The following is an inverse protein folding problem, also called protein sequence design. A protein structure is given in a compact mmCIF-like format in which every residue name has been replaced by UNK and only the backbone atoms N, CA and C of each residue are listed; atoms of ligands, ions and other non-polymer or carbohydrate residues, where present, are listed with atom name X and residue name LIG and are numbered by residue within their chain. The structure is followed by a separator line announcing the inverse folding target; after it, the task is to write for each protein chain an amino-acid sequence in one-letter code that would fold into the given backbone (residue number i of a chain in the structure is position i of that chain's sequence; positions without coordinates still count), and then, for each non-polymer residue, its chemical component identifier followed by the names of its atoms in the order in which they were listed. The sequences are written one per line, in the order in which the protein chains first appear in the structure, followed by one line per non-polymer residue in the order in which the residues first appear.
data_IF_769036177038
#
_entry.id   IF_769036177038
#
_cell.length_a   1.000
_cell.length_b   1.000
_cell.length_c   1.000
_cell.angle_alpha   90.00
_cell.angle_beta   90.00
_cell.angle_gamma   90.00
#
_symmetry.space_group_name_H-M   'P 1'
#
loop_
_entity.id
_entity.type
_entity.pdbx_description
1 polymer ?
#
# COMPACT_ATOMS: atom_id res chain seq x y z
N UNK A 1 3.34 -12.18 23.18
CA UNK A 1 2.88 -11.85 21.78
C UNK A 1 3.36 -13.17 21.02
N UNK A 2 4.28 -13.33 21.17
CA UNK A 2 4.83 -14.97 20.17
C UNK A 2 3.68 -15.91 20.29
N UNK A 3 3.36 -16.55 21.80
CA UNK A 3 2.20 -17.40 21.47
C UNK A 3 0.71 -17.00 21.06
N UNK A 4 0.70 -15.68 21.13
CA UNK A 4 -1.22 -15.55 20.80
C UNK A 4 -0.88 -15.60 18.82
N UNK A 5 0.43 -14.93 18.25
CA UNK A 5 0.78 -15.69 16.78
C UNK A 5 0.73 -16.81 16.56
N UNK A 6 1.23 -17.58 17.09
CA UNK A 6 1.60 -19.36 17.18
C UNK A 6 0.01 -19.81 16.81
N UNK A 7 -0.71 -19.39 17.73
CA UNK A 7 -2.10 -19.56 18.17
C UNK A 7 -3.33 -19.40 16.84
N UNK A 8 -2.96 -18.18 16.40
CA UNK A 8 -3.56 -17.35 15.02
C UNK A 8 -2.79 -17.89 13.94
N UNK A 9 -1.89 -18.40 13.75
CA UNK A 9 -1.19 -19.18 12.37
C UNK A 9 -1.64 -20.72 12.57
N UNK A 10 -2.15 -20.97 13.73
CA UNK A 10 -2.56 -22.62 14.05
C UNK A 10 -4.57 -23.08 13.24
N UNK A 11 -5.04 -21.86 13.55
CA UNK A 11 -6.09 -21.57 13.54
C UNK A 11 -6.65 -21.02 11.92
N UNK A 12 -5.99 -19.93 11.53
CA UNK A 12 -6.20 -19.75 9.75
C UNK A 12 -5.17 -19.96 8.91
N UNK A 13 -3.94 -20.70 9.66
CA UNK A 13 -2.98 -21.01 8.36
C UNK A 13 -1.97 -19.84 8.03
N UNK A 14 -2.04 -18.35 8.81
CA UNK A 14 -1.84 -17.44 7.84
C UNK A 14 -0.22 -17.13 8.75
N UNK A 15 0.97 -16.98 7.97
CA UNK A 15 2.06 -16.73 8.34
C UNK A 15 1.83 -15.39 9.85
N UNK A 16 2.52 -15.31 10.49
CA UNK A 16 2.23 -14.24 11.66
C UNK A 16 3.53 -13.37 11.18
N UNK A 17 4.21 -13.17 9.74
CA UNK A 17 5.01 -12.69 9.36
C UNK A 17 4.00 -11.23 8.55
N UNK A 18 2.76 -12.04 7.71
CA UNK A 18 2.41 -11.13 6.85
C UNK A 18 0.91 -10.36 8.05
N UNK A 19 0.35 -11.28 8.91
CA UNK A 19 -0.39 -11.11 9.76
C UNK A 19 0.49 -9.52 10.70
N UNK A 20 1.36 -9.37 11.00
CA UNK A 20 2.29 -8.35 11.41
C UNK A 20 2.58 -7.05 10.40
N UNK A 21 2.90 -7.57 9.10
CA UNK A 21 3.03 -6.60 7.96
C UNK A 21 1.87 -5.96 7.78
N UNK A 22 0.73 -6.66 7.83
CA UNK A 22 -0.72 -5.61 7.95
C UNK A 22 -0.87 -4.58 8.71
N UNK A 23 -0.84 -5.41 10.31
CA UNK A 23 -0.66 -4.48 11.34
C UNK A 23 0.21 -2.95 11.60
N UNK A 24 1.67 -3.33 10.37
CA UNK A 24 2.80 -2.76 10.71
C UNK A 24 2.17 -1.46 10.00
N UNK A 25 1.54 -1.75 8.43
CA UNK A 25 0.91 -0.93 7.88
C UNK A 25 -0.16 -0.06 7.69
N UNK A 26 -1.05 -0.82 8.72
CA UNK A 26 -2.29 0.26 8.98
C UNK A 26 -2.45 1.36 9.84
N UNK A 27 -1.36 0.40 10.98
CA UNK A 27 -1.57 1.05 12.41
C UNK A 27 0.18 1.41 12.70
N UNK A 28 1.35 1.60 12.03
CA UNK A 28 2.28 1.38 12.64
C UNK A 28 2.53 0.12 14.28
N UNK A 29 1.98 -0.68 14.15
CA UNK A 29 1.80 -1.54 15.63
C UNK A 29 1.20 -0.94 16.35
N UNK A 30 0.05 -0.78 16.11
CA UNK A 30 -1.05 -0.19 16.97
C UNK A 30 -0.77 1.59 17.65
N UNK A 31 0.46 1.71 17.22
CA UNK A 31 0.56 3.92 17.14
C UNK A 31 -0.03 4.62 16.94
N UNK A 32 -0.44 4.15 15.82
CA UNK A 32 -1.29 5.06 15.34
C UNK A 32 -3.06 4.71 14.64
N UNK A 33 -3.29 4.81 15.45
CA UNK A 33 -5.06 4.34 15.04
C UNK A 33 -6.17 5.25 14.93
N UNK A 34 -5.38 6.56 14.41
CA UNK A 34 -6.75 7.45 14.22
C UNK A 34 -7.33 8.01 15.47
N UNK A 35 -7.40 9.71 14.88
CA UNK A 35 -7.79 10.23 15.90
C UNK A 35 -9.24 11.12 15.80
N UNK A 36 -10.08 10.91 14.95
CA UNK A 36 -11.42 11.37 14.13
C UNK A 36 -12.10 10.22 15.04
N UNK A 37 -13.38 10.88 15.46
CA UNK A 37 -14.64 10.36 15.88
C UNK A 37 -15.24 9.51 14.81
N UNK A 38 -15.90 8.69 15.19
CA UNK A 38 -16.05 7.46 13.90
C UNK A 38 -17.70 8.00 13.55
N UNK A 39 -18.12 8.23 14.47
CA UNK A 39 -19.72 8.55 14.25
C UNK A 39 -19.67 10.07 13.22
N UNK A 40 -19.04 10.86 13.60
CA UNK A 40 -19.03 12.20 13.07
C UNK A 40 -18.32 12.11 11.81
N UNK A 41 -17.63 11.12 11.68
CA UNK A 41 -16.97 10.82 10.24
C UNK A 41 -18.35 10.83 9.21
N UNK A 42 -18.51 9.34 9.86
CA UNK A 42 -19.26 8.51 8.89
C UNK A 42 -20.28 9.19 8.40
N UNK A 43 -21.35 10.02 9.74
CA UNK A 43 -22.08 11.33 9.68
C UNK A 43 -22.11 12.08 8.46
N UNK A 44 -20.97 12.63 8.40
CA UNK A 44 -20.13 13.68 7.63
C UNK A 44 -20.71 12.94 6.12
N UNK A 45 -19.73 12.08 5.80
CA UNK A 45 -19.68 11.12 4.35
C UNK A 45 -21.14 10.79 4.04
N UNK A 46 -22.10 10.35 4.88
CA UNK A 46 -23.15 9.97 4.34
C UNK A 46 -23.90 11.13 4.29
N UNK A 47 -23.89 11.96 3.96
CA UNK A 47 -24.21 13.44 3.61
C UNK A 47 -23.56 13.83 2.40
N UNK A 48 -22.48 14.15 2.63
CA UNK A 48 -21.58 14.85 1.80
C UNK A 48 -20.62 13.96 0.55
N UNK A 49 -20.14 12.90 0.79
CA UNK A 49 -19.62 12.16 -0.05
C UNK A 49 -20.45 11.99 -1.34
N UNK A 50 -19.91 11.16 -2.48
CA UNK A 50 -20.45 10.25 -3.54
C UNK A 50 -20.74 9.56 -3.54
N UNK A 51 -20.22 8.59 -1.90
CA UNK A 51 -20.95 7.50 -2.09
C UNK A 51 -21.78 7.21 -0.59
N UNK A 52 -22.52 8.48 -0.72
CA UNK A 52 -23.32 8.34 0.51
C UNK A 52 -24.13 7.19 0.92
N UNK A 53 -24.66 6.39 0.43
CA UNK A 53 -25.51 5.00 0.46
C UNK A 53 -24.24 4.31 1.19
N UNK A 54 -23.17 4.03 0.66
CA UNK A 54 -21.92 3.36 1.59
C UNK A 54 -21.80 3.73 3.06
N UNK A 55 -21.67 4.75 3.16
CA UNK A 55 -21.22 5.48 4.11
C UNK A 55 -22.84 5.16 5.14
N UNK A 56 -23.38 5.29 4.69
CA UNK A 56 -24.99 5.15 5.94
C UNK A 56 -24.57 3.90 6.02
N UNK A 57 -24.61 2.96 5.03
CA UNK A 57 -24.04 1.08 5.43
C UNK A 57 -23.10 1.57 6.52
N UNK A 58 -21.68 1.75 6.04
CA UNK A 58 -21.09 1.70 7.64
C UNK A 58 -21.19 2.56 9.21
N UNK A 59 -22.10 3.75 8.68
CA UNK A 59 -22.74 4.44 9.54
C UNK A 59 -23.64 3.40 10.60
N UNK A 60 -24.44 2.38 9.98
CA UNK A 60 -25.18 1.94 10.70
C UNK A 60 -24.74 0.38 11.42
N UNK A 61 -23.44 0.24 10.30
CA UNK A 61 -22.74 -0.97 11.14
C UNK A 61 -21.69 -0.41 12.02
N UNK A 62 -21.45 0.79 12.56
CA UNK A 62 -21.01 1.08 13.77
C UNK A 62 -21.81 0.92 14.72
N UNK A 63 -23.00 1.40 14.23
CA UNK A 63 -24.18 1.65 15.68
C UNK A 63 -24.55 0.23 15.92
N UNK A 64 -24.34 -0.69 15.45
CA UNK A 64 -24.27 -2.55 15.56
C UNK A 64 -23.64 -2.61 16.37
N UNK A 65 -22.14 -2.93 16.21
CA UNK A 65 -20.84 -2.98 16.92
C UNK A 65 -21.00 -2.44 18.33
N UNK A 66 -21.35 -0.98 18.31
CA UNK A 66 -21.56 -0.42 19.91
C UNK A 66 -23.15 -0.88 20.23
N UNK A 67 -24.02 -1.55 19.88
CA UNK A 67 -25.30 -2.04 20.20
C UNK A 67 -25.19 -3.71 20.57
N UNK A 68 -23.85 -4.13 20.01
CA UNK A 68 -23.60 -5.56 20.75
C UNK A 68 -22.63 -5.58 21.77
N UNK A 69 -22.00 -4.41 22.01
CA UNK A 69 -21.23 -4.32 23.75
C UNK A 69 -19.63 -4.42 22.81
N UNK A 70 -19.40 -5.14 21.84
CA UNK A 70 -18.06 -5.18 21.04
C UNK A 70 -17.00 -3.80 21.56
N UNK A 71 -17.29 -2.94 21.33
CA UNK A 71 -16.54 -1.57 21.45
C UNK A 71 -17.78 -0.48 21.99
N UNK A 72 -16.94 0.57 22.95
CA UNK A 72 -18.01 1.36 23.60
C UNK A 72 -17.92 2.63 22.74
N UNK A 73 -18.98 3.32 22.55
CA UNK A 73 -18.73 4.53 21.64
C UNK A 73 -17.74 5.41 21.70
N UNK A 74 -17.63 6.08 23.21
CA UNK A 74 -15.85 6.79 23.35
C UNK A 74 -14.36 6.25 22.79
N UNK A 75 -14.16 4.77 22.23
CA UNK A 75 -13.13 4.45 21.39
C UNK A 75 -13.52 4.11 20.39
N UNK A 76 -14.87 4.50 19.44
CA UNK A 76 -14.80 4.28 18.32
C UNK A 76 -14.09 5.47 18.16
N UNK A 77 -13.02 5.80 17.93
CA UNK A 77 -11.74 6.57 17.03
C UNK A 77 -11.19 5.71 15.83
N UNK A 78 -10.73 6.86 14.81
CA UNK A 78 -10.17 6.26 13.46
C UNK A 78 -9.59 7.47 12.76
N UNK A 79 -9.58 6.88 11.26
CA UNK A 79 -9.88 7.25 10.44
C UNK A 79 -10.69 8.46 9.99
N UNK A 80 -10.57 9.71 9.12
CA UNK A 80 -11.86 10.41 8.73
C UNK A 80 -12.72 9.49 7.83
N UNK A 81 -12.23 8.37 7.03
CA UNK A 81 -12.81 7.25 6.31
C UNK A 81 -13.42 6.79 6.83
N UNK A 82 -13.49 6.66 8.15
CA UNK A 82 -14.06 5.29 8.99
C UNK A 82 -13.29 3.93 9.52
N UNK A 83 -12.38 4.09 9.06
CA UNK A 83 -11.62 2.52 9.42
C UNK A 83 -10.93 2.83 10.26
N UNK A 84 -10.98 1.84 11.58
CA UNK A 84 -10.59 2.11 12.84
C UNK A 84 -10.45 0.91 13.80
N UNK A 85 -9.62 1.21 14.50
CA UNK A 85 -8.82 -0.09 15.45
C UNK A 85 -7.18 -0.35 15.05
N UNK A 86 -6.72 -1.34 15.62
CA UNK A 86 -5.10 -1.11 15.22
C UNK A 86 -4.60 -2.07 14.04
N UNK A 87 -6.10 -2.74 12.77
CA UNK A 87 -5.81 -3.32 11.75
C UNK A 87 -6.98 -2.34 10.50
N UNK A 88 -7.62 -1.38 11.29
CA UNK A 88 -8.02 -0.20 10.31
C UNK A 88 -8.83 -1.14 9.50
N UNK A 89 -10.20 -1.43 10.15
CA UNK A 89 -11.12 -2.39 9.52
C UNK A 89 -12.08 -1.02 10.11
N UNK A 90 -12.86 -1.00 8.48
CA UNK A 90 -14.56 -0.51 7.95
C UNK A 90 -15.16 -1.24 8.89
N UNK A 91 -16.20 -0.56 9.56
CA UNK A 91 -17.52 -0.87 10.06
C UNK A 91 -18.23 -2.27 9.68
N UNK A 92 -18.57 -2.27 8.42
CA UNK A 92 -19.32 -3.23 7.83
C UNK A 92 -18.10 -4.89 7.97
N UNK A 93 -16.79 -4.51 7.69
CA UNK A 93 -15.76 -5.66 8.25
C UNK A 93 -15.40 -5.94 9.20
N UNK A 94 -15.60 -5.36 10.25
CA UNK A 94 -15.71 -5.46 11.31
C UNK A 94 -16.96 -6.38 11.74
N UNK A 95 -17.90 -6.25 11.78
CA UNK A 95 -19.05 -7.27 11.62
C UNK A 95 -19.02 -8.51 11.14
N UNK A 96 -18.27 -8.56 9.68
CA UNK A 96 -18.32 -9.90 8.90
C UNK A 96 -17.10 -10.91 9.22
N UNK A 97 -16.13 -9.67 9.80
CA UNK A 97 -14.60 -10.72 10.02
C UNK A 97 -14.31 -10.66 11.21
N UNK A 98 -14.48 -9.49 12.51
CA UNK A 98 -13.91 -9.82 13.45
C UNK A 98 -14.35 -10.33 14.55
N UNK A 99 -12.93 -10.94 15.13
CA UNK A 99 -13.34 -12.06 16.14
C UNK A 99 -12.41 -12.26 17.45
N UNK A 100 -13.22 -12.75 18.38
CA UNK A 100 -13.08 -12.79 20.21
C UNK A 100 -11.79 -13.47 20.31
N UNK A 101 -10.73 -13.32 19.92
CA UNK A 101 -9.73 -14.62 19.99
C UNK A 101 -9.23 -14.80 21.72
N UNK A 102 -9.32 -13.78 22.65
CA UNK A 102 -8.72 -13.84 23.92
C UNK A 102 -9.76 -14.31 24.83
N UNK A 103 -11.77 -14.41 24.21
CA UNK A 103 -12.50 -15.28 24.68
C UNK A 103 -12.54 -14.44 25.65
N UNK A 104 -12.88 -13.42 25.84
CA UNK A 104 -13.42 -11.98 26.74
C UNK A 104 -14.63 -11.85 26.48
N UNK A 105 -15.67 -12.55 25.53
CA UNK A 105 -16.91 -12.32 24.96
C UNK A 105 -16.97 -11.10 24.37
N UNK A 106 -16.23 -10.25 23.84
CA UNK A 106 -16.25 -8.79 22.87
C UNK A 106 -15.28 -9.26 22.02
N UNK A 107 -15.51 -8.59 20.72
CA UNK A 107 -14.87 -8.28 19.71
C UNK A 107 -14.07 -6.97 19.72
N UNK A 108 -12.64 -7.17 20.26
CA UNK A 108 -11.65 -5.65 20.24
C UNK A 108 -10.78 -5.09 19.62
N UNK A 109 -10.97 -5.00 18.54
CA UNK A 109 -10.17 -4.49 17.20
C UNK A 109 -9.36 -3.01 17.87
N UNK A 110 -9.47 -2.49 18.73
CA UNK A 110 -9.06 -0.86 19.37
C UNK A 110 -8.28 -1.66 20.04
N UNK A 111 -8.40 -2.37 21.59
CA UNK A 111 -8.06 -2.15 22.55
C UNK A 111 -7.12 -3.91 22.43
N UNK A 112 -7.35 -5.03 22.49
CA UNK A 112 -7.14 -6.30 22.10
C UNK A 112 -6.58 -6.48 21.33
N UNK A 113 -5.10 -6.71 21.39
CA UNK A 113 -4.13 -6.75 19.94
C UNK A 113 -4.59 -8.71 19.41
N UNK A 114 -5.03 -9.50 20.24
CA UNK A 114 -5.34 -10.67 19.91
C UNK A 114 -6.41 -10.76 19.36
N UNK A 115 -7.09 -10.39 19.17
CA UNK A 115 -8.71 -9.89 18.49
C UNK A 115 -8.02 -8.97 17.53
N UNK A 116 -7.66 -7.91 17.41
CA UNK A 116 -6.75 -7.07 15.93
C UNK A 116 -6.13 -8.15 14.78
N UNK A 117 -5.09 -8.94 15.45
CA UNK A 117 -4.14 -9.99 14.32
C UNK A 117 -5.00 -11.08 14.42
N UNK A 118 -5.54 -11.10 15.35
CA UNK A 118 -6.57 -13.07 14.66
C UNK A 118 -7.80 -12.32 13.42
N UNK A 119 -8.44 -10.91 13.87
CA UNK A 119 -9.25 -10.65 12.35
C UNK A 119 -8.77 -10.48 11.59
N UNK A 120 -7.16 -9.64 11.65
CA UNK A 120 -7.13 -9.82 10.52
C UNK A 120 -6.27 -11.46 9.66
N UNK A 121 -5.94 -11.83 10.53
CA UNK A 121 -5.95 -13.59 10.00
C UNK A 121 -7.42 -13.95 9.28
N UNK A 122 -7.98 -13.90 10.10
CA UNK A 122 -9.36 -14.57 9.25
C UNK A 122 -9.73 -13.70 7.97
N UNK A 123 -9.59 -12.80 8.28
CA UNK A 123 -9.55 -11.85 6.46
C UNK A 123 -9.14 -12.42 5.57
N UNK A 124 -7.47 -12.23 5.88
CA UNK A 124 -6.90 -12.98 5.02
C UNK A 124 -6.98 -14.34 4.38
N UNK A 125 -7.55 -14.77 5.47
CA UNK A 125 -7.84 -16.29 5.08
C UNK A 125 -9.28 -16.24 4.37
N UNK A 126 -10.22 -15.68 4.83
CA UNK A 126 -11.71 -15.89 4.05
C UNK A 126 -11.62 -15.20 2.51
N UNK A 127 -10.04 -14.40 2.22
CA UNK A 127 -9.88 -13.89 1.02
C UNK A 127 -9.11 -14.63 0.07
N UNK A 128 -9.17 -16.33 0.78
CA UNK A 128 -8.43 -17.47 -0.08
C UNK A 128 -6.79 -17.43 0.01
N UNK A 129 -6.50 -17.07 1.09
CA UNK A 129 -4.78 -17.11 1.64
C UNK A 129 -4.31 -18.56 1.78
N UNK A 130 -3.03 -19.05 1.16
CA UNK A 130 -2.54 -20.16 0.58
C UNK A 130 -1.53 -20.76 2.41
N UNK A 131 -1.74 -21.31 3.35
CA UNK A 131 -0.83 -21.44 4.10
C UNK A 131 0.27 -22.31 3.19
N UNK A 132 1.54 -21.71 3.22
CA UNK A 132 2.88 -22.44 3.01
C UNK A 132 3.20 -21.91 1.76
N UNK A 133 2.24 -21.44 1.03
CA UNK A 133 2.50 -20.17 -0.21
C UNK A 133 3.05 -19.13 -0.03
N UNK A 134 4.13 -18.38 -0.29
CA UNK A 134 5.21 -17.52 0.22
C UNK A 134 3.81 -15.98 -1.07
N UNK A 135 4.28 -14.39 -0.83
CA UNK A 135 3.30 -13.86 -1.32
C UNK A 135 4.07 -13.68 -2.93
N UNK A 136 5.44 -13.90 -2.99
CA UNK A 136 5.96 -13.51 -4.37
C UNK A 136 7.52 -13.77 -3.85
N UNK A 137 8.03 -13.52 -5.32
CA UNK A 137 9.84 -12.81 -5.64
C UNK A 137 9.74 -12.16 -6.16
N UNK A 138 10.70 -11.42 -5.66
CA UNK A 138 11.21 -10.00 -7.09
C UNK A 138 12.31 -11.33 -8.00
N UNK A 139 12.46 -10.92 -9.21
CA UNK A 139 12.77 -11.23 -10.04
C UNK A 139 13.12 -10.29 -11.19
N UNK A 140 14.42 -11.24 -12.07
CA UNK A 140 15.36 -10.86 -13.02
C UNK A 140 14.32 -11.23 -14.28
N UNK A 141 14.24 -10.02 -15.27
CA UNK A 141 13.34 -10.78 -16.47
C UNK A 141 14.50 -11.16 -17.52
N UNK A 142 15.38 -11.30 -17.54
CA UNK A 142 16.17 -11.45 -18.33
C UNK A 142 16.11 -11.22 -20.21
N UNK A 143 15.26 -10.39 -20.47
CA UNK A 143 14.60 -9.95 -21.66
C UNK A 143 13.55 -10.81 -22.24
N UNK A 144 12.84 -10.51 -20.75
CA UNK A 144 11.02 -11.06 -21.55
C UNK A 144 10.10 -10.03 -21.45
N UNK A 145 9.83 -9.82 -22.66
CA UNK A 145 9.20 -8.78 -23.31
C UNK A 145 7.51 -9.04 -23.21
N UNK A 146 7.16 -9.91 -22.86
CA UNK A 146 5.70 -10.51 -22.93
C UNK A 146 4.82 -9.30 -21.91
N UNK A 147 3.60 -10.12 -21.89
CA UNK A 147 2.79 -9.43 -21.18
C UNK A 147 3.12 -9.94 -19.36
N UNK A 148 2.65 -8.53 -18.47
CA UNK A 148 2.93 -8.28 -17.51
C UNK A 148 1.14 -8.07 -17.00
N UNK A 149 1.00 -8.22 -15.37
CA UNK A 149 -0.41 -8.02 -14.88
C UNK A 149 0.12 -9.06 -13.77
N UNK A 150 -0.43 -8.38 -12.56
CA UNK A 150 -0.85 -9.10 -11.18
C UNK A 150 -2.26 -10.49 -11.46
N UNK A 151 -3.11 -9.63 -12.46
CA UNK A 151 -4.51 -10.60 -12.34
C UNK A 151 -3.50 -11.86 -13.18
N UNK A 152 -3.08 -11.55 -14.62
CA UNK A 152 -2.33 -12.47 -15.52
C UNK A 152 -1.39 -13.64 -14.49
N UNK A 153 -2.10 -14.32 -14.20
CA UNK A 153 -1.56 -15.79 -13.07
C UNK A 153 -0.90 -16.67 -14.35
N UNK A 154 -0.25 -17.13 -13.97
CA UNK A 154 0.66 -18.67 -15.07
C UNK A 154 1.09 -19.16 -14.03
N UNK A 155 1.67 -20.50 -14.17
CA UNK A 155 2.22 -21.69 -13.33
C UNK A 155 3.65 -21.00 -13.15
N UNK A 156 4.51 -21.36 -12.03
CA UNK A 156 6.02 -20.95 -11.99
C UNK A 156 6.72 -21.75 -13.07
N UNK A 157 6.62 -23.19 -13.52
CA UNK A 157 7.62 -23.51 -14.96
C UNK A 157 7.06 -22.82 -16.04
N UNK A 158 5.79 -22.24 -16.29
CA UNK A 158 5.66 -21.13 -17.35
C UNK A 158 6.89 -20.18 -17.68
N UNK A 159 7.09 -19.57 -16.32
CA UNK A 159 7.97 -18.53 -16.05
C UNK A 159 8.97 -18.49 -15.89
N UNK A 160 9.79 -19.73 -15.85
CA UNK A 160 10.91 -20.29 -15.64
C UNK A 160 11.25 -20.78 -17.23
N UNK A 161 10.31 -21.20 -18.15
CA UNK A 161 10.16 -21.54 -19.50
C UNK A 161 10.65 -20.02 -20.43
N UNK A 162 9.85 -18.66 -19.28
CA UNK A 162 10.12 -17.71 -20.32
C UNK A 162 11.52 -16.99 -19.76
N UNK A 163 12.39 -17.98 -19.23
CA UNK A 163 13.87 -17.25 -18.86
C UNK A 163 13.56 -16.56 -17.68
N UNK A 164 12.79 -16.46 -17.01
CA UNK A 164 12.49 -15.80 -15.79
C UNK A 164 13.00 -16.36 -14.26
N UNK A 165 14.44 -15.43 -13.61
CA UNK A 165 14.74 -16.27 -12.80
C UNK A 165 14.96 -15.25 -11.44
N UNK A 166 14.91 -15.83 -10.27
CA UNK A 166 15.16 -14.93 -9.26
C UNK A 166 16.65 -14.18 -9.46
N UNK A 167 16.70 -12.84 -8.82
CA UNK A 167 17.68 -11.53 -9.39
C UNK A 167 18.92 -12.43 -9.06
N UNK A 168 19.80 -13.21 -8.33
CA UNK A 168 20.47 -14.15 -8.59
C UNK A 168 21.42 -14.82 -9.40
N UNK A 169 20.05 -14.83 -10.32
CA UNK A 169 19.97 -16.02 -11.74
C UNK A 169 19.43 -17.60 -10.82
N UNK A 170 19.33 -17.73 -10.22
CA UNK A 170 18.81 -19.20 -9.74
C UNK A 170 17.30 -19.24 -10.54
N UNK A 171 17.51 -20.44 -10.47
CA UNK A 171 15.64 -21.07 -10.68
C UNK A 171 14.39 -20.30 -10.31
N UNK A 172 13.23 -19.89 -10.26
CA UNK A 172 12.22 -19.94 -9.56
C UNK A 172 11.79 -21.08 -8.36
N UNK A 173 11.54 -20.64 -7.38
CA UNK A 173 11.21 -22.01 -6.12
C UNK A 173 9.54 -22.33 -6.80
N UNK A 174 9.41 -23.81 -6.79
CA UNK A 174 8.34 -24.24 -7.33
C UNK A 174 7.17 -24.66 -5.70
N UNK A 175 7.33 -23.42 -5.01
CA UNK A 175 6.29 -23.39 -3.91
C UNK A 175 5.48 -22.28 -3.86
N UNK A 176 4.28 -21.99 -5.39
CA UNK A 176 3.45 -21.20 -5.68
C UNK A 176 2.84 -21.92 -6.58
N UNK A 177 1.68 -22.15 -6.74
CA UNK A 177 0.45 -22.77 -7.76
C UNK A 177 0.70 -21.85 -8.62
N UNK A 178 0.57 -20.87 -8.75
CA UNK A 178 0.69 -19.64 -9.97
C UNK A 178 0.71 -18.34 -9.90
N UNK A 179 1.84 -17.36 -10.14
CA UNK A 179 2.04 -16.00 -10.36
C UNK A 179 1.61 -15.28 -11.24
N UNK A 180 1.82 -14.17 -11.16
CA UNK A 180 1.39 -12.41 -11.88
C UNK A 180 2.34 -11.44 -12.15
N UNK A 181 3.29 -11.25 -13.41
CA UNK A 181 4.16 -10.26 -13.18
C UNK A 181 3.58 -9.26 -12.96
N UNK A 182 4.27 -8.75 -11.76
CA UNK A 182 3.85 -6.89 -11.48
C UNK A 182 5.13 -6.39 -11.66
N UNK A 183 4.86 -5.19 -12.37
CA UNK A 183 5.95 -4.37 -12.73
C UNK A 183 5.79 -3.01 -12.55
N UNK A 184 5.74 -2.53 -10.94
CA UNK A 184 5.18 -1.14 -10.00
C UNK A 184 5.84 -0.01 -10.82
N UNK A 185 7.55 -0.15 -10.93
CA UNK A 185 7.97 1.10 -11.66
C UNK A 185 8.57 0.64 -13.51
N UNK A 186 7.63 -0.43 -14.03
CA UNK A 186 7.62 -0.57 -15.48
C UNK A 186 9.24 -1.64 -15.31
N UNK A 187 9.69 -2.22 -16.48
CA UNK A 187 10.42 -3.17 -17.14
C UNK A 187 11.95 -2.12 -16.67
N UNK A 188 12.57 -1.35 -16.24
CA UNK A 188 13.99 -0.81 -15.97
C UNK A 188 13.75 -0.57 -13.83
N UNK A 189 12.49 -1.09 -13.10
CA UNK A 189 12.70 -0.90 -11.85
C UNK A 189 12.36 -2.60 -11.56
N UNK A 190 12.39 -2.83 -10.31
CA UNK A 190 11.90 -4.23 -9.58
C UNK A 190 10.84 -4.33 -10.15
N UNK A 191 10.64 -6.24 -10.79
CA UNK A 191 10.27 -6.93 -11.26
C UNK A 191 9.26 -8.21 -10.18
N UNK A 192 7.96 -8.75 -10.09
CA UNK A 192 7.61 -9.56 -8.95
C UNK A 192 7.21 -10.29 -9.62
N UNK A 193 7.39 -11.68 -9.44
CA UNK A 193 6.15 -12.59 -9.48
C UNK A 193 5.11 -12.65 -8.21
N UNK A 194 4.09 -12.58 -8.80
CA UNK A 194 2.80 -11.87 -6.86
C UNK A 194 2.27 -13.58 -6.92
N UNK A 195 2.25 -14.32 -6.25
CA UNK A 195 1.16 -14.92 -5.70
C UNK A 195 -0.39 -14.93 -5.38
N UNK A 196 -1.24 -16.10 -4.90
CA UNK A 196 -2.02 -15.74 -4.69
C UNK A 196 -2.57 -15.20 -3.02
N UNK A 197 -1.28 -14.86 -2.43
CA UNK A 197 -0.94 -14.46 -0.50
C UNK A 197 -1.31 -12.92 -0.91
N UNK A 198 -0.31 -12.29 -1.78
CA UNK A 198 -0.23 -11.11 -2.34
C UNK A 198 -1.82 -10.44 -2.63
N UNK A 199 -2.52 -11.21 -3.65
CA UNK A 199 -3.85 -10.59 -4.08
C UNK A 199 -4.96 -10.58 -2.48
N UNK A 200 -4.43 -11.16 -1.58
CA UNK A 200 -5.10 -10.84 -0.06
C UNK A 200 -4.82 -10.04 0.38
N UNK A 201 -3.83 -9.29 0.12
CA UNK A 201 -2.88 -7.99 0.98
C UNK A 201 -3.44 -6.77 -0.18
N UNK A 202 -3.86 -7.31 -1.59
CA UNK A 202 -4.27 -6.35 -2.37
C UNK A 202 -5.37 -6.16 -1.93
N UNK A 203 -6.86 -6.70 -1.52
CA UNK A 203 -7.98 -7.10 -1.19
C UNK A 203 -8.10 -6.38 -0.15
N UNK A 204 -7.35 -6.14 0.80
CA UNK A 204 -7.54 -4.97 2.08
C UNK A 204 -7.32 -3.81 1.45
N UNK A 205 -6.70 -3.02 0.86
CA UNK A 205 -6.73 -1.71 0.27
C UNK A 205 -6.86 -1.20 -1.15
N UNK A 206 -7.14 -2.32 -2.20
CA UNK A 206 -7.11 -2.49 -3.86
C UNK A 206 -6.19 -1.68 -4.57
N UNK A 207 -4.91 -1.37 -3.37
CA UNK A 207 -3.84 -1.17 -4.10
C UNK A 207 -2.49 -2.01 -4.76
N UNK A 208 -2.15 -1.85 -5.30
CA UNK A 208 -0.52 -2.79 -5.72
C UNK A 208 0.66 -2.38 -4.94
N UNK A 209 0.81 -0.62 -4.63
CA UNK A 209 1.92 -0.42 -3.68
C UNK A 209 1.34 -0.64 -2.29
N UNK A 210 0.62 -0.51 -1.60
CA UNK A 210 -0.32 -1.24 -0.49
C UNK A 210 0.24 -2.91 -0.21
N UNK A 211 -0.39 -3.55 -1.07
CA UNK A 211 -0.25 -4.82 -1.20
C UNK A 211 1.76 -4.84 -0.54
N UNK A 212 2.40 -4.12 -2.04
CA UNK A 212 3.56 -4.31 -2.00
C UNK A 212 4.45 -4.02 -0.75
N UNK A 213 4.09 -3.02 0.16
CA UNK A 213 4.34 -2.05 1.49
C UNK A 213 4.10 -3.76 2.41
N UNK A 214 2.91 -4.02 2.44
CA UNK A 214 2.74 -5.31 3.30
C UNK A 214 3.89 -6.22 2.79
N UNK A 215 3.83 -6.79 1.50
CA UNK A 215 4.91 -8.10 1.33
C UNK A 215 6.14 -7.96 1.83
N UNK A 216 6.63 -6.26 1.48
CA UNK A 216 7.98 -6.42 1.77
C UNK A 216 8.29 -6.32 3.02
N UNK A 217 7.83 -5.49 4.45
CA UNK A 217 7.59 -5.37 5.49
C UNK A 217 7.24 -6.97 5.93
N UNK A 218 6.46 -7.55 5.63
CA UNK A 218 6.49 -9.07 6.20
C UNK A 218 7.70 -10.10 5.81
N UNK A 219 8.54 -9.31 4.64
CA UNK A 219 9.58 -10.54 4.38
C UNK A 219 11.23 -9.45 5.19
N UNK A 220 11.03 -8.57 5.73
CA UNK A 220 11.55 -8.01 6.50
C UNK A 220 12.18 -8.51 7.91
N UNK A 221 10.29 -8.48 8.25
CA UNK A 221 10.09 -9.45 9.97
C UNK A 221 10.00 -11.05 9.46
N UNK A 222 9.99 -11.28 8.91
CA UNK A 222 10.53 -12.70 8.56
C UNK A 222 11.57 -12.82 8.83
N UNK A 223 13.10 -12.34 7.90
CA UNK A 223 14.02 -12.65 7.76
C UNK A 223 14.62 -11.67 9.63
N UNK A 224 13.88 -11.59 10.14
CA UNK A 224 14.60 -10.65 11.18
C UNK A 224 16.03 -9.70 10.81
N UNK A 225 15.73 -8.45 9.70
CA UNK A 225 16.63 -7.97 8.63
C UNK A 225 16.05 -6.94 8.45
N UNK A 226 16.34 -5.81 9.03
CA UNK A 226 15.92 -4.35 8.49
C UNK A 226 16.85 -4.11 6.77
N UNK A 227 17.32 -4.43 6.96
CA UNK A 227 18.42 -4.07 5.31
C UNK A 227 18.34 -5.01 3.83
N UNK A 228 17.31 -5.81 4.22
CA UNK A 228 16.60 -6.45 3.14
C UNK A 228 16.09 -5.37 1.75
N UNK A 229 17.49 -5.18 0.92
CA UNK A 229 16.35 -4.27 -0.17
C UNK A 229 16.02 -4.95 -1.53
N UNK A 230 15.47 -4.51 -2.21
CA UNK A 230 14.86 -5.11 -3.72
C UNK A 230 16.73 -5.05 -4.20
N UNK A 231 17.18 -6.22 -4.93
CA UNK A 231 18.00 -6.07 -6.09
C UNK A 231 18.15 -5.21 -7.13
N UNK A 232 16.92 -5.24 -7.66
CA UNK A 232 17.00 -3.89 -8.79
C UNK A 232 16.67 -2.96 -8.06
N UNK A 233 17.52 -1.92 -8.59
CA UNK A 233 16.84 0.04 -7.84
C UNK A 233 15.82 0.64 -8.04
N UNK A 234 15.05 1.37 -7.76
CA UNK A 234 13.96 1.82 -8.08
C UNK A 234 14.12 2.83 -9.17
N UNK A 235 13.70 2.96 -10.51
CA UNK A 235 14.38 4.25 -11.67
C UNK A 235 13.81 5.28 -10.28
N UNK A 236 14.76 6.25 -10.96
CA UNK A 236 14.32 7.92 -10.06
C UNK A 236 14.20 8.78 -10.74
N UNK A 237 14.29 8.28 -12.15
CA UNK A 237 13.91 9.26 -13.05
C UNK A 237 12.80 9.38 -14.07
N UNK A 238 11.62 8.61 -13.42
CA UNK A 238 10.57 8.33 -13.64
C UNK A 238 9.60 8.00 -12.26
N UNK A 239 9.13 9.77 -11.77
CA UNK A 239 8.04 9.41 -10.71
C UNK A 239 7.16 8.37 -11.06
N UNK A 240 6.52 8.13 -10.17
CA UNK A 240 4.48 7.80 -9.68
C UNK A 240 3.94 9.45 -10.40
N UNK A 241 2.76 8.88 -10.65
CA UNK A 241 1.85 10.11 -10.32
C UNK A 241 0.50 9.76 -9.97
N UNK A 242 0.09 11.16 -9.26
CA UNK A 242 -1.21 11.22 -8.94
C UNK A 242 -2.28 10.64 -9.22
N UNK A 243 -3.53 10.12 -8.43
CA UNK A 243 -4.83 9.89 -8.87
C UNK A 243 -5.46 10.88 -9.94
N UNK A 244 -5.44 11.77 -10.12
CA UNK A 244 -5.76 13.32 -10.39
C UNK A 244 -5.02 12.83 -12.02
N UNK A 245 -4.11 12.73 -12.13
CA UNK A 245 -2.73 12.59 -13.49
C UNK A 245 -3.31 11.37 -13.86
N UNK A 246 -3.46 10.05 -13.14
CA UNK A 246 -4.00 8.62 -13.53
C UNK A 246 -4.98 8.90 -14.14
N UNK A 247 -6.38 9.94 -14.20
CA UNK A 247 -7.78 9.78 -14.28
C UNK A 247 -7.26 10.60 -15.83
N UNK A 248 -6.31 11.65 -15.67
CA UNK A 248 -6.27 12.04 -17.12
C UNK A 248 -5.38 11.71 -18.36
N UNK A 249 -4.69 10.77 -17.88
CA UNK A 249 -3.63 9.58 -18.81
C UNK A 249 -5.19 8.22 -18.89
N UNK A 250 -6.26 8.30 -18.24
CA UNK A 250 -7.33 7.04 -18.62
C UNK A 250 -7.94 7.80 -19.64
N UNK A 251 -8.69 9.28 -19.71
CA UNK A 251 -9.27 10.04 -19.96
C UNK A 251 -8.46 10.26 -21.46
N UNK A 252 -7.50 10.48 -21.33
CA UNK A 252 -6.51 11.14 -22.93
C UNK A 252 -6.37 9.61 -23.63
N UNK A 253 -6.21 8.19 -23.23
CA UNK A 253 -6.07 7.33 -23.77
C UNK A 253 -7.54 7.10 -24.44
N UNK A 254 -8.35 7.45 -24.24
CA UNK A 254 -10.21 7.12 -24.69
C UNK A 254 -9.89 8.18 -25.66
N UNK A 255 -9.55 9.55 -25.30
CA UNK A 255 -9.83 10.21 -26.78
C UNK A 255 -8.78 10.15 -27.61
N UNK A 256 -7.78 9.04 -27.53
CA UNK A 256 -6.90 8.63 -28.46
C UNK A 256 -7.33 7.40 -29.10
N UNK A 257 -8.73 6.79 -28.55
CA UNK A 257 -9.19 5.77 -29.39
C UNK A 257 -8.68 4.74 -28.32
N UNK A 258 -8.34 4.27 -28.11
CA UNK A 258 -7.86 3.13 -26.34
C UNK A 258 -8.92 2.95 -25.54
N UNK A 259 -9.26 1.41 -25.73
CA UNK A 259 -10.05 0.71 -24.50
C UNK A 259 -9.52 0.84 -23.58
N UNK A 260 -9.47 1.35 -22.32
CA UNK A 260 -8.88 1.18 -20.94
C UNK A 260 -9.70 1.11 -19.87
N UNK A 261 -11.20 0.73 -20.18
CA UNK A 261 -11.68 0.77 -18.96
C UNK A 261 -12.54 2.10 -18.26
N UNK A 262 -12.95 2.32 -17.16
CA UNK A 262 -13.21 3.52 -16.69
C UNK A 262 -12.46 4.41 -16.24
N UNK A 263 -12.74 5.93 -16.16
CA UNK A 263 -11.49 6.50 -15.82
C UNK A 263 -12.11 6.92 -13.98
N UNK A 264 -11.28 5.68 -13.57
CA UNK A 264 -11.41 6.24 -12.27
C UNK A 264 -9.84 6.17 -11.17
N UNK A 265 -8.86 6.31 -12.06
CA UNK A 265 -7.76 6.51 -11.53
C UNK A 265 -7.26 5.49 -11.01
N UNK A 266 -6.97 4.21 -10.95
CA UNK A 266 -6.76 3.25 -11.00
C UNK A 266 -6.30 2.58 -12.11
N UNK A 267 -4.64 2.40 -12.01
CA UNK A 267 -3.78 1.76 -13.43
C UNK A 267 -4.05 0.53 -13.33
N UNK A 268 -4.85 -0.05 -13.50
CA UNK A 268 -5.21 -1.90 -13.91
C UNK A 268 -4.35 -2.27 -14.78
N UNK A 269 -4.68 -3.45 -15.41
CA UNK A 269 -4.28 -4.20 -16.58
C UNK A 269 -4.55 -3.65 -17.83
N UNK A 270 -5.79 -3.49 -18.11
CA UNK A 270 -6.58 -2.63 -18.83
C UNK A 270 -5.70 -1.31 -19.33
N UNK A 271 -5.64 -0.39 -18.63
CA UNK A 271 -4.62 0.70 -18.82
C UNK A 271 -3.78 0.69 -19.19
N UNK A 272 -2.81 -0.57 -18.55
CA UNK A 272 -1.40 -0.52 -18.92
C UNK A 272 -1.57 -0.98 -20.22
N UNK A 273 -1.98 -1.95 -20.83
CA UNK A 273 -2.52 -2.71 -22.06
C UNK A 273 -2.38 -1.49 -23.17
N UNK A 274 -3.36 -0.22 -22.84
CA UNK A 274 -3.41 0.86 -23.52
C UNK A 274 -2.68 1.84 -23.37
N UNK A 275 -1.85 2.07 -22.50
CA UNK A 275 -0.45 2.33 -22.24
C UNK A 275 0.78 2.07 -23.74
N UNK A 276 0.65 0.52 -23.45
CA UNK A 276 1.87 0.06 -24.33
C UNK A 276 1.39 0.16 -26.19
N UNK A 277 0.11 0.07 -26.20
CA UNK A 277 -0.26 0.14 -27.66
C UNK A 277 0.24 1.69 -27.65
N UNK A 278 -0.18 2.50 -27.01
CA UNK A 278 -0.08 4.50 -27.16
C UNK A 278 1.81 4.19 -27.37
N UNK A 279 2.53 4.09 -26.60
CA UNK A 279 4.11 4.03 -26.36
C UNK A 279 4.36 3.39 -27.94
N UNK A 280 4.28 1.82 -28.43
CA UNK A 280 4.50 1.35 -29.30
C UNK A 280 4.29 2.42 -30.67
N UNK A 281 2.78 2.83 -30.71
CA UNK A 281 2.71 3.69 -32.00
C UNK A 281 3.49 5.44 -31.79
N UNK A 282 4.11 5.86 -30.61
CA UNK A 282 4.68 6.80 -30.35
C UNK A 282 6.41 6.34 -30.66
N UNK A 283 6.47 5.33 -30.69
CA UNK A 283 8.32 4.84 -30.98
C UNK A 283 9.07 4.62 -29.78
N UNK A 284 8.18 4.91 -28.39
CA UNK A 284 9.01 5.24 -27.60
C UNK A 284 9.14 3.62 -26.62
N UNK A 285 9.78 2.84 -25.66
CA UNK A 285 9.64 1.93 -25.18
C UNK A 285 8.12 1.39 -24.66
N UNK A 286 7.68 0.39 -24.64
CA UNK A 286 6.37 0.12 -24.22
C UNK A 286 6.60 -1.16 -23.47
N UNK A 287 6.74 -0.06 -22.46
CA UNK A 287 6.49 -0.92 -20.72
C UNK A 287 4.79 -0.76 -19.79
N UNK A 288 4.27 0.11 -20.11
CA UNK A 288 2.97 0.10 -19.80
C UNK A 288 3.12 1.05 -18.18
N UNK A 289 4.01 1.39 -18.20
CA UNK A 289 4.42 2.49 -17.26
C UNK A 289 4.03 4.05 -16.83
N UNK A 290 2.36 4.04 -16.43
CA UNK A 290 1.94 5.24 -16.04
C UNK A 290 3.11 5.89 -15.63
N UNK A 291 3.93 6.29 -15.57
CA UNK A 291 4.51 7.20 -14.93
C UNK A 291 5.09 8.83 -15.38
N UNK A 292 5.40 9.85 -14.33
CA UNK A 292 5.63 11.05 -15.32
C UNK A 292 5.71 11.42 -16.58
N UNK A 293 6.93 10.40 -17.11
CA UNK A 293 7.40 10.10 -18.39
C UNK A 293 6.16 10.19 -19.64
N UNK A 294 5.56 9.13 -19.08
CA UNK A 294 4.44 8.70 -19.77
C UNK A 294 3.12 10.04 -19.92
N UNK A 295 3.06 10.55 -18.70
CA UNK A 295 1.97 11.61 -18.58
C UNK A 295 2.54 12.73 -19.36
N UNK A 296 3.66 12.98 -19.54
CA UNK A 296 4.04 14.68 -19.64
C UNK A 296 4.02 14.01 -22.00
N UNK A 297 4.15 12.71 -21.84
CA UNK A 297 3.94 12.16 -23.70
C UNK A 297 2.54 12.72 -24.02
N UNK A 298 1.78 11.58 -23.11
CA UNK A 298 0.32 11.57 -23.30
C UNK A 298 -0.31 13.06 -23.76
N UNK A 299 0.21 13.91 -22.79
CA UNK A 299 -0.08 15.59 -22.64
C UNK A 299 0.23 15.70 -23.75
N UNK A 300 1.17 15.86 -24.69
CA UNK A 300 1.77 16.79 -25.14
C UNK A 300 2.69 17.43 -25.11
N UNK A 301 3.20 17.50 -23.56
CA UNK A 301 4.28 18.07 -22.96
C UNK A 301 5.68 17.62 -23.19
N UNK A 302 6.14 16.25 -23.92
CA UNK A 302 6.96 16.19 -24.15
C UNK A 302 8.92 16.84 -24.53
N UNK A 303 8.83 18.52 -24.63
CA UNK A 303 9.33 19.25 -25.19
C UNK A 303 10.02 20.22 -24.09
N UNK A 304 9.98 19.77 -22.78
CA UNK A 304 10.63 21.03 -21.89
C UNK A 304 10.32 20.23 -20.22
N UNK A 305 11.20 19.26 -20.12
CA UNK A 305 11.97 18.77 -18.76
C UNK A 305 13.65 19.05 -18.82
N UNK A 306 13.90 20.19 -18.40
CA UNK A 306 15.37 20.06 -17.50
C UNK A 306 14.91 18.94 -16.79
N UNK A 307 15.77 18.03 -16.66
CA UNK A 307 16.04 17.63 -15.45
C UNK A 307 16.53 18.07 -14.01
N UNK A 308 15.66 18.63 -13.65
CA UNK A 308 15.91 19.32 -12.09
C UNK A 308 15.81 18.17 -10.87
N UNK A 309 16.62 17.00 -11.02
CA UNK A 309 16.66 16.00 -10.10
C UNK A 309 18.10 15.51 -9.94
N UNK A 310 18.71 15.91 -8.86
CA UNK A 310 20.30 15.82 -8.43
C UNK A 310 19.80 14.22 -7.50
N UNK A 311 20.33 13.42 -7.99
CA UNK A 311 20.80 12.48 -7.71
C UNK A 311 21.33 12.68 -6.12
N UNK A 312 20.72 12.46 -4.68
CA UNK A 312 21.16 12.90 -3.72
C UNK A 312 22.32 11.71 -3.47
N UNK A 313 23.23 11.76 -4.01
CA UNK A 313 24.72 10.69 -3.63
C UNK A 313 25.34 10.80 -2.40
N UNK A 314 24.38 9.83 -1.63
CA UNK A 314 24.95 9.56 -0.60
C UNK A 314 25.41 8.61 0.02
N UNK A 315 26.67 8.27 0.08
CA UNK A 315 27.24 7.13 0.56
C UNK A 315 26.52 6.20 1.76
N UNK A 316 25.83 5.26 1.79
CA UNK A 316 24.96 4.41 2.65
C UNK A 316 26.10 4.37 3.76
N UNK A 317 25.77 5.03 4.97
CA UNK A 317 26.89 5.06 6.09
C UNK A 317 25.81 3.69 7.49
N UNK A 318 26.35 2.36 7.64
CA UNK A 318 25.81 1.53 8.55
C UNK A 318 25.72 2.00 9.52
N UNK A 319 24.42 2.35 9.94
CA UNK A 319 24.05 2.99 11.35
C UNK A 319 23.99 1.59 12.24
N UNK A 320 24.32 1.06 13.09
CA UNK A 320 24.45 0.15 14.38
C UNK A 320 22.91 0.67 14.76
N UNK A 321 22.20 -0.28 14.74
CA UNK A 321 20.94 -0.08 15.61
C UNK A 321 21.20 -0.41 17.09
N UNK A 322 21.38 0.65 18.10
CA UNK A 322 21.28 -0.36 19.53
C UNK A 322 19.93 0.19 19.75
N UNK A 323 18.45 -0.97 20.10
CA UNK A 323 17.92 -0.73 21.01
C UNK A 323 16.53 0.65 20.44
N UNK A 324 16.24 0.82 19.25
CA UNK A 324 15.13 1.55 18.83
C UNK A 324 14.02 1.32 18.05
N UNK A 325 12.87 1.31 18.08
CA UNK A 325 11.78 0.37 17.42
C UNK A 325 12.04 1.94 16.00
N UNK A 326 12.14 1.21 15.07
CA UNK A 326 12.07 1.70 13.37
C UNK A 326 10.07 2.32 13.79
N UNK A 327 10.13 3.81 12.83
CA UNK A 327 8.80 4.31 12.83
C UNK A 327 8.57 4.16 11.01
N UNK A 328 7.47 3.60 10.71
CA UNK A 328 7.17 3.25 9.26
C UNK A 328 6.13 4.62 9.22
N UNK A 329 5.83 5.88 8.87
CA UNK A 329 4.94 6.85 8.55
C UNK A 329 4.69 6.52 7.29
N UNK A 330 3.16 6.34 7.65
CA UNK A 330 2.59 6.07 5.90
C UNK A 330 1.52 7.08 6.73
N UNK A 331 1.63 8.10 4.96
CA UNK A 331 1.12 9.37 4.73
C UNK A 331 -0.05 8.74 3.89
N UNK A 332 -1.24 9.14 4.56
CA UNK A 332 -2.75 9.45 3.25
C UNK A 332 -2.35 11.02 2.98
N UNK A 333 -2.19 11.30 1.62
CA UNK A 333 -2.33 12.82 0.83
C UNK A 333 -3.70 13.33 1.13
N UNK A 334 -3.89 14.08 2.11
CA UNK A 334 -5.31 14.61 2.50
C UNK A 334 -5.04 16.11 1.26
N UNK A 335 -5.71 15.67 0.00
CA UNK A 335 -5.78 16.84 -0.42
C UNK A 335 -6.99 16.85 -1.14
N UNK A 336 -8.00 17.45 -0.61
CA UNK A 336 -9.37 17.38 -1.53
C UNK A 336 -10.45 16.70 -0.54
N UNK A 337 -11.71 16.69 -0.30
CA UNK A 337 -12.95 16.22 0.51
C UNK A 337 -13.24 15.65 -0.48
N UNK A 338 -13.18 15.50 -2.12
CA UNK A 338 -13.63 14.80 -2.96
C UNK A 338 -13.31 13.77 -3.43
N UNK A 339 -12.05 13.25 -2.72
CA UNK A 339 -11.33 11.72 -3.51
C UNK A 339 -10.97 10.25 -2.50
N UNK A 340 -11.50 9.51 -2.96
CA UNK A 340 -11.39 8.35 -2.06
C UNK A 340 -9.77 8.44 -1.65
N UNK A 341 -9.04 7.77 -0.49
CA UNK A 341 -7.67 7.91 -0.54
C UNK A 341 -6.95 6.88 -1.11
N UNK A 342 -5.86 7.49 -2.48
CA UNK A 342 -4.85 6.48 -2.83
C UNK A 342 -3.57 7.16 -1.74
N UNK A 343 -3.78 5.92 -0.92
CA UNK A 343 -2.08 5.56 0.04
C UNK A 343 -0.66 5.27 -1.23
N UNK A 344 -0.34 6.33 -1.54
CA UNK A 344 0.85 6.21 -2.17
C UNK A 344 1.81 6.07 -0.18
N UNK A 345 2.81 4.91 -0.96
CA UNK A 345 3.94 4.74 -0.13
C UNK A 345 5.25 4.90 -0.33
N UNK A 346 5.75 5.62 0.61
CA UNK A 346 7.42 5.92 0.47
C UNK A 346 7.91 5.04 1.86
N UNK A 347 8.72 4.20 1.65
CA UNK A 347 9.39 3.92 3.45
C UNK A 347 10.65 4.81 2.57
N UNK A 348 10.73 5.86 3.95
CA UNK A 348 12.07 6.43 3.70
C UNK A 348 12.82 6.10 5.28
N UNK A 349 14.17 5.45 5.89
CA UNK A 349 14.63 5.91 6.47
C UNK A 349 14.82 7.10 7.22
N UNK A 350 14.47 7.33 8.39
CA UNK A 350 14.55 8.57 8.95
C UNK A 350 16.14 8.67 9.80
N UNK A 351 16.99 9.23 9.41
CA UNK A 351 17.92 9.53 10.29
C UNK A 351 17.55 10.87 11.17
N UNK A 352 17.38 10.94 12.64
CA UNK A 352 17.18 12.21 13.07
C UNK A 352 18.58 12.70 13.61
N UNK A 353 18.82 13.43 12.89
CA UNK A 353 20.26 14.29 13.17
C UNK A 353 19.56 15.39 14.05
N UNK A 354 19.77 15.75 15.38
CA UNK A 354 19.17 16.48 16.26
C UNK A 354 20.03 17.75 15.70
N UNK A 355 19.16 18.81 14.86
CA UNK A 355 20.05 19.93 14.95
C UNK A 355 18.97 20.80 15.13
N UNK A 356 18.79 21.70 15.59
CA UNK A 356 17.88 23.21 16.32
C UNK A 356 17.27 23.82 14.58
N UNK A 357 16.94 23.31 13.68
CA UNK A 357 16.24 23.99 13.01
C UNK A 357 14.88 23.49 12.55
N UNK A 358 14.20 24.65 12.84
CA UNK A 358 12.58 25.05 12.32
C UNK A 358 12.33 24.20 11.53
N UNK A 359 12.80 23.75 10.36
CA UNK A 359 12.31 22.93 9.00
C UNK A 359 12.78 22.03 8.85
N UNK A 360 11.83 21.03 8.29
CA UNK A 360 11.95 19.79 8.29
C UNK A 360 11.73 19.60 6.11
N UNK A 361 12.96 18.84 5.27
CA UNK A 361 12.84 18.69 4.55
C UNK A 361 12.41 17.37 3.84
N UNK A 362 11.17 17.10 3.36
CA UNK A 362 10.39 15.59 2.61
C UNK A 362 9.93 15.87 1.44
N UNK A 363 10.68 15.05 0.51
CA UNK A 363 9.84 14.57 -0.92
C UNK A 363 10.24 16.03 -1.68
N UNK A 364 10.95 17.07 -1.25
CA UNK A 364 11.54 18.14 -2.31
C UNK A 364 10.64 19.11 -1.64
N UNK A 365 9.97 19.17 -0.23
CA UNK A 365 9.12 20.27 -0.32
C UNK A 365 10.08 20.53 1.87
N UNK A 366 9.76 21.83 1.84
CA UNK A 366 10.31 22.33 3.27
C UNK A 366 8.98 22.40 4.34
N UNK A 367 8.82 21.90 5.07
CA UNK A 367 8.13 21.81 6.14
C UNK A 367 8.61 23.16 7.49
N UNK A 368 8.08 23.42 7.64
CA UNK A 368 7.94 24.40 8.94
C UNK A 368 7.36 23.99 10.53
N UNK A 369 8.17 23.71 11.80
CA UNK A 369 7.67 23.07 13.04
C UNK A 369 7.04 24.18 13.20
N UNK A 370 5.14 24.26 13.49
CA UNK A 370 4.17 25.08 14.36
C UNK A 370 3.87 24.28 15.60
N UNK A 371 3.78 25.06 16.38
CA UNK A 371 3.42 24.03 17.88
C UNK A 371 1.55 25.22 18.05
N UNK A 372 1.09 24.29 17.86
CA UNK A 372 -0.59 24.36 18.05
C UNK A 372 -0.85 25.00 19.39
N UNK A 373 -2.14 25.65 19.85
CA UNK A 373 -2.43 25.80 20.87
C UNK A 373 -2.62 24.50 22.43
N UNK A 374 -2.51 23.18 21.89
CA UNK A 374 -3.25 21.94 22.24
C UNK A 374 -1.78 21.49 22.76
N UNK A 375 -0.79 22.60 22.80
CA UNK A 375 0.80 21.92 23.21
C UNK A 375 1.05 20.48 22.25
N UNK A 376 0.33 20.12 21.07
CA UNK A 376 0.86 19.32 19.46
C UNK A 376 1.35 20.25 18.52
N UNK A 377 2.59 19.48 18.07
CA UNK A 377 3.27 19.99 16.81
C UNK A 377 2.87 19.76 15.44
N UNK A 378 2.29 20.97 14.63
CA UNK A 378 2.23 20.46 13.18
C UNK A 378 3.98 20.67 12.18
N UNK A 379 3.28 20.29 11.06
CA UNK A 379 4.38 20.54 9.90
C UNK A 379 3.32 21.15 9.25
N UNK A 380 3.86 22.43 8.35
CA UNK A 380 3.22 22.89 7.37
C UNK A 380 3.99 23.35 6.54
N UNK A 381 3.86 23.27 4.73
CA UNK A 381 4.63 24.00 4.08
C UNK A 381 5.29 25.10 4.78
N UNK A 382 6.63 25.03 4.22
CA UNK A 382 7.17 26.65 4.12
C UNK A 382 6.43 27.63 3.11
N UNK A 383 5.98 27.07 2.32
CA UNK A 383 5.92 28.21 1.23
C UNK A 383 4.41 28.57 1.32
N UNK A 384 3.37 28.44 2.13
CA UNK A 384 2.42 29.12 2.35
C UNK A 384 1.89 30.08 3.30
N UNK A 385 1.70 31.52 2.96
CA UNK A 385 1.69 33.14 3.11
C UNK A 385 -0.01 32.78 3.77
#
# INVERSE_FOLDING_TARGET
MADVLRRIENRYGVKPAHVLGVWGVESNFGQTLGKKELFTSLATLSCFDRRQSYFRGEYASALRIVQNGDIRPQDMTGSWAGAFGQTQFMPSTFLELAVDFDNDGRKDLVNSKADALASTANFLAKRGYRSGEPWGYEVKLNGYSGSSGRTNKKSISHWQNMGITLPDGRPLPNNMTSAGLLLPAGRQGPAFLVGKNFDTFYSYNASESYALAIAHLSTLIENNDTNVNFATPWPTDDPGISRREAKEIQQALINNGYNNGNVDGIIGDNTRIAIREYQRKMGVPADGRAGQKFYRLIMGNAGNVSPTYQPVSSPIQSVNYGNQTGVIHIRQDNQNPSQSPSSSFSISRGSVSQSHSDHISYGGIVYRRIQNPDGTTSLVPANTH
#
